data_IF_898331797502
#
_entry.id   IF_898331797502
#
_cell.length_a   1.000
_cell.length_b   1.000
_cell.length_c   1.000
_cell.angle_alpha   90.00
_cell.angle_beta   90.00
_cell.angle_gamma   90.00
#
_symmetry.space_group_name_H-M   'P 1'
#
loop_
_entity.id
_entity.type
_entity.pdbx_description
1 polymer ?
#
# COMPACT_ATOMS: atom_id res chain seq x y z
N UNK A 1 -21.20 1.63 -22.03
CA UNK A 1 -20.09 2.06 -21.90
C UNK A 1 -18.78 2.99 -20.69
N UNK A 2 -18.29 2.32 -20.59
CA UNK A 2 -17.45 3.16 -19.09
C UNK A 2 -16.22 2.37 -19.06
N UNK A 3 -15.09 2.66 -19.99
CA UNK A 3 -13.66 2.19 -20.00
C UNK A 3 -12.44 3.10 -18.62
N UNK A 4 -12.52 2.67 -17.40
CA UNK A 4 -11.77 3.92 -17.14
C UNK A 4 -11.28 3.19 -15.41
N UNK A 5 -10.93 1.87 -15.50
CA UNK A 5 -10.41 1.21 -14.04
C UNK A 5 -8.72 0.63 -14.99
N UNK A 6 -8.07 1.97 -14.96
CA UNK A 6 -6.82 1.71 -15.69
C UNK A 6 -5.52 1.96 -14.70
N UNK A 7 -5.78 1.11 -13.09
CA UNK A 7 -4.52 1.20 -12.15
C UNK A 7 -4.15 -0.31 -12.42
N UNK A 8 -3.03 -0.75 -12.02
CA UNK A 8 -2.75 -2.11 -12.06
C UNK A 8 -2.90 -2.78 -10.89
N UNK A 9 -4.48 -3.77 -11.52
CA UNK A 9 -5.27 -4.51 -10.81
C UNK A 9 -4.60 -5.84 -10.36
N UNK A 10 -3.09 -6.03 -9.53
CA UNK A 10 -2.88 -6.77 -8.54
C UNK A 10 -3.71 -6.97 -6.86
N UNK A 11 -4.79 -7.32 -7.28
CA UNK A 11 -5.42 -7.23 -5.58
C UNK A 11 -4.90 -8.65 -4.91
N UNK A 12 -4.23 -9.20 -4.95
CA UNK A 12 -3.39 -10.39 -4.51
C UNK A 12 -3.35 -10.25 -3.04
N UNK A 13 -3.74 -11.19 -1.70
CA UNK A 13 -3.54 -11.00 -0.46
C UNK A 13 -2.54 -11.03 0.16
N UNK A 14 -2.02 -9.98 1.30
CA UNK A 14 -0.76 -10.79 1.74
C UNK A 14 -0.71 -12.18 2.52
N UNK A 15 -0.02 -12.74 2.28
CA UNK A 15 -0.18 -13.87 3.04
C UNK A 15 1.59 -14.53 3.74
N UNK A 16 1.25 -15.67 4.71
CA UNK A 16 3.20 -15.72 4.80
C UNK A 16 3.51 -15.83 3.74
N UNK A 17 3.56 -16.98 2.02
CA UNK A 17 3.94 -17.19 1.35
C UNK A 17 4.87 -15.96 0.29
N UNK A 18 4.10 -14.92 0.09
CA UNK A 18 4.28 -14.12 -0.44
C UNK A 18 4.73 -12.71 0.17
N UNK A 19 4.85 -12.84 2.11
CA UNK A 19 4.84 -11.66 2.05
C UNK A 19 6.39 -11.22 1.54
N UNK A 20 6.57 -9.77 1.38
CA UNK A 20 7.63 -9.39 0.98
C UNK A 20 8.20 -8.12 2.47
N UNK A 21 9.20 -7.55 2.77
CA UNK A 21 9.46 -7.24 3.65
C UNK A 21 9.86 -5.86 2.81
N UNK A 22 9.35 -4.17 3.50
CA UNK A 22 9.26 -3.24 2.90
C UNK A 22 8.57 -3.28 1.46
N UNK A 23 7.75 -4.59 1.26
CA UNK A 23 6.51 -4.12 0.33
C UNK A 23 5.36 -3.41 0.36
N UNK A 24 4.76 -2.91 -0.51
CA UNK A 24 3.89 -1.97 -0.70
C UNK A 24 2.10 -2.61 -0.58
N UNK A 25 1.34 -2.10 0.18
CA UNK A 25 0.24 -2.81 0.24
C UNK A 25 -0.75 -1.49 0.17
N UNK A 26 -1.79 -2.60 0.17
CA UNK A 26 -3.37 -1.28 0.38
C UNK A 26 -4.38 -2.06 1.15
N UNK A 27 -5.52 -1.44 1.45
CA UNK A 27 -6.64 -2.29 2.22
C UNK A 27 -6.87 -3.49 1.12
N UNK A 28 -7.33 -4.65 1.91
CA UNK A 28 -7.67 -5.87 1.12
C UNK A 28 -9.64 -6.19 1.27
N UNK A 29 -9.90 -6.83 0.54
CA UNK A 29 -11.31 -7.29 0.48
C UNK A 29 -12.02 -7.47 1.81
N UNK A 30 -11.58 -7.60 2.61
CA UNK A 30 -11.94 -8.42 3.83
C UNK A 30 -11.71 -7.49 4.90
N UNK A 31 -11.18 -6.29 4.53
CA UNK A 31 -10.88 -5.07 5.53
C UNK A 31 -11.66 -4.72 6.88
N UNK A 32 -12.16 -4.63 7.90
CA UNK A 32 -13.10 -4.13 8.93
C UNK A 32 -12.44 -2.83 9.56
N UNK A 33 -10.96 -2.26 9.60
CA UNK A 33 -10.46 -1.38 10.18
C UNK A 33 -10.99 0.08 10.10
N UNK A 34 -11.93 0.38 10.30
CA UNK A 34 -12.62 1.60 9.39
C UNK A 34 -11.45 2.28 8.39
N UNK A 35 -10.96 3.64 8.81
CA UNK A 35 -9.91 4.21 7.68
C UNK A 35 -8.54 4.54 8.75
N UNK A 36 -8.60 3.44 8.99
CA UNK A 36 -6.90 3.40 10.25
C UNK A 36 -5.76 3.16 9.41
N UNK A 37 -6.09 2.93 7.25
CA UNK A 37 -5.08 3.95 6.42
C UNK A 37 -5.42 5.43 6.37
N UNK A 38 -6.61 5.58 6.38
CA UNK A 38 -7.09 7.14 6.37
C UNK A 38 -7.81 7.29 4.78
N UNK A 39 -8.30 6.02 4.69
CA UNK A 39 -9.50 5.56 3.44
C UNK A 39 -9.08 5.16 2.10
N UNK A 40 -10.23 4.55 1.85
CA UNK A 40 -10.03 3.33 0.36
C UNK A 40 -8.41 3.99 -0.46
N UNK A 41 -8.20 3.15 -0.78
CA UNK A 41 -6.77 3.20 -1.85
C UNK A 41 -5.56 3.72 -1.16
N UNK A 42 -5.27 3.65 -0.17
CA UNK A 42 -3.74 4.79 0.85
C UNK A 42 -2.92 3.35 0.90
N UNK A 43 -1.94 3.47 0.47
CA UNK A 43 -0.39 2.72 0.05
C UNK A 43 0.23 2.70 1.94
N UNK A 44 0.08 1.74 2.50
CA UNK A 44 1.44 1.47 3.31
C UNK A 44 2.60 0.32 3.38
N UNK A 45 3.56 0.50 3.74
CA UNK A 45 5.07 -0.45 3.64
C UNK A 45 4.67 -1.44 4.37
N UNK A 46 4.84 -3.06 4.69
CA UNK A 46 5.13 -3.76 5.09
C UNK A 46 6.48 -4.39 6.04
N UNK A 47 6.44 -3.46 7.17
CA UNK A 47 7.23 -3.73 8.29
C UNK A 47 7.44 -5.18 8.87
N UNK A 48 6.43 -5.76 9.31
CA UNK A 48 6.48 -7.64 9.81
C UNK A 48 5.57 -8.02 9.78
N UNK A 49 5.78 -9.89 9.59
CA UNK A 49 4.78 -10.74 9.71
C UNK A 49 5.03 -11.41 11.30
N UNK A 50 3.65 -11.41 11.67
CA UNK A 50 3.35 -12.37 13.13
C UNK A 50 3.44 -14.03 11.85
N UNK A 51 3.80 -14.57 12.07
CA UNK A 51 3.50 -16.18 11.34
C UNK A 51 2.39 -17.00 12.90
N UNK A 52 2.25 -16.82 13.90
CA UNK A 52 1.91 -17.61 14.49
C UNK A 52 0.40 -16.82 14.71
N UNK A 53 0.10 -15.54 14.62
CA UNK A 53 -1.05 -14.69 14.67
C UNK A 53 -1.67 -14.50 13.14
N UNK A 54 -1.17 -14.82 12.15
CA UNK A 54 -1.24 -14.84 10.59
C UNK A 54 -1.09 -13.08 10.68
N UNK A 55 -0.90 -12.50 11.08
CA UNK A 55 -1.08 -10.92 11.04
C UNK A 55 0.21 -9.89 10.78
N UNK A 56 0.18 -8.95 9.67
CA UNK A 56 1.18 -7.95 8.91
C UNK A 56 0.93 -6.79 9.86
N UNK A 57 2.40 -6.04 10.46
CA UNK A 57 2.76 -4.72 10.67
C UNK A 57 2.98 -3.93 9.47
N UNK A 58 1.74 -2.84 9.29
CA UNK A 58 1.84 -2.03 8.20
C UNK A 58 1.93 -0.25 8.55
N UNK A 59 2.78 0.36 7.95
CA UNK A 59 3.10 2.63 8.37
C UNK A 59 2.28 2.56 7.58
N UNK A 60 1.15 3.10 7.35
CA UNK A 60 0.35 4.25 6.47
C UNK A 60 1.43 5.15 6.08
N UNK A 61 1.57 5.28 4.66
CA UNK A 61 2.15 6.58 4.40
C UNK A 61 1.51 8.09 4.28
N UNK A 62 0.41 8.10 4.26
CA UNK A 62 -0.72 9.25 4.40
C UNK A 62 -0.78 9.58 6.24
N UNK A 63 -0.73 8.79 7.15
CA UNK A 63 -1.22 8.98 8.41
C UNK A 63 0.39 9.20 9.19
N UNK A 64 1.34 8.10 8.90
CA UNK A 64 2.74 8.09 9.52
C UNK A 64 2.26 7.03 10.39
N UNK A 65 1.01 6.37 10.53
CA UNK A 65 1.07 5.73 12.23
C UNK A 65 1.18 3.91 11.66
N UNK A 66 1.44 2.98 12.43
CA UNK A 66 1.76 1.80 12.28
C UNK A 66 0.97 1.25 13.13
N UNK A 67 -0.07 0.07 12.26
CA UNK A 67 -0.53 -1.01 13.16
C UNK A 67 -0.05 -2.66 12.59
N UNK A 68 -0.58 -3.30 13.63
CA UNK A 68 0.01 -4.83 13.44
C UNK A 68 -0.56 -5.91 13.44
N UNK A 69 -1.96 -5.43 13.75
CA UNK A 69 -3.44 -6.58 13.57
C UNK A 69 -4.04 -6.76 11.77
N UNK A 70 -3.72 -6.47 11.39
CA UNK A 70 -4.05 -6.68 9.82
C UNK A 70 -4.23 -8.05 9.92
N UNK A 71 -5.07 -9.36 8.98
CA UNK A 71 -5.05 -10.73 9.28
C UNK A 71 -4.80 -10.24 7.76
N UNK A 72 -4.01 -11.80 7.71
CA UNK A 72 -3.17 -12.42 6.48
C UNK A 72 -3.73 -14.13 6.49
N UNK A 73 -4.33 -14.58 7.46
CA UNK A 73 -4.49 -16.17 7.50
C UNK A 73 -5.40 -16.52 6.21
N UNK A 74 -6.86 -16.38 6.66
CA UNK A 74 -7.99 -16.35 6.12
C UNK A 74 -9.05 -15.60 5.80
N UNK A 75 -8.61 -14.31 6.48
CA UNK A 75 -9.02 -13.11 5.74
C UNK A 75 -7.82 -12.20 5.42
N UNK A 76 -8.55 -11.22 4.14
CA UNK A 76 -7.53 -10.97 3.18
C UNK A 76 -7.79 -9.60 3.60
N UNK A 77 -7.31 -9.11 4.49
CA UNK A 77 -7.29 -8.00 5.19
C UNK A 77 -6.18 -6.30 4.61
N UNK A 78 -5.05 -7.25 3.51
CA UNK A 78 -4.37 -6.49 3.02
C UNK A 78 -3.80 -7.09 0.97
N UNK A 79 -3.84 -6.17 0.62
CA UNK A 79 -3.59 -6.40 -0.63
C UNK A 79 -2.32 -5.65 -1.32
N UNK A 80 -1.34 -6.57 -1.67
CA UNK A 80 0.06 -6.37 -2.48
C UNK A 80 -0.30 -5.33 -3.88
N UNK A 81 0.45 -4.14 -2.93
CA UNK A 81 0.23 -3.15 -4.38
C UNK A 81 1.49 -3.44 -5.27
N UNK A 82 1.37 -3.29 -6.38
CA UNK A 82 2.44 -3.71 -7.20
C UNK A 82 3.63 -1.77 -7.64
N UNK A 83 4.68 -2.18 -7.32
CA UNK A 83 5.42 -0.99 -6.87
C UNK A 83 5.51 -1.08 -8.94
N UNK A 84 5.03 -0.21 -9.92
CA UNK A 84 5.29 0.03 -10.99
C UNK A 84 6.57 0.53 -10.87
N UNK A 85 7.69 -0.06 -11.96
CA UNK A 85 8.49 0.77 -11.73
C UNK A 85 8.36 2.28 -12.83
N UNK A 86 7.25 2.24 -13.79
CA UNK A 86 7.05 3.53 -14.33
C UNK A 86 6.19 4.67 -13.23
N UNK A 87 5.25 4.15 -11.94
CA UNK A 87 5.24 5.04 -10.59
C UNK A 87 6.17 6.05 -10.07
N UNK A 88 7.44 4.99 -10.46
CA UNK A 88 8.65 5.62 -9.41
C UNK A 88 9.07 6.66 -10.21
N UNK A 89 9.47 6.88 -11.35
CA UNK A 89 9.83 7.31 -12.16
C UNK A 89 8.77 9.10 -12.36
N UNK A 90 7.70 9.23 -12.73
CA UNK A 90 6.49 10.27 -12.81
C UNK A 90 6.66 10.59 -11.28
N UNK A 91 6.69 9.75 -10.17
CA UNK A 91 6.75 10.67 -8.83
C UNK A 91 7.89 11.17 -8.55
N UNK A 92 8.74 11.10 -8.98
CA UNK A 92 10.48 11.85 -8.78
C UNK A 92 10.15 12.53 -9.85
N UNK A 93 9.96 12.92 -10.87
CA UNK A 93 9.48 13.75 -12.51
C UNK A 93 8.98 14.80 -11.69
N UNK A 94 7.66 14.47 -10.69
CA UNK A 94 6.85 15.67 -10.39
C UNK A 94 7.70 16.45 -8.85
N UNK A 95 8.36 15.73 -7.96
CA UNK A 95 8.52 16.53 -6.63
C UNK A 95 9.84 17.07 -7.35
N UNK A 96 10.29 16.69 -8.86
CA UNK A 96 11.37 17.26 -9.14
C UNK A 96 11.11 18.52 -10.32
N UNK A 97 9.97 18.85 -10.57
CA UNK A 97 9.09 19.60 -11.20
C UNK A 97 8.54 20.83 -10.05
N UNK A 98 7.82 20.34 -9.10
CA UNK A 98 7.58 21.20 -8.04
C UNK A 98 8.42 21.85 -7.79
N UNK A 99 9.97 21.38 -7.38
CA UNK A 99 11.46 21.97 -6.50
C UNK A 99 11.72 22.96 -7.74
N UNK A 100 11.74 22.84 -8.82
CA UNK A 100 11.86 23.42 -9.56
C UNK A 100 11.05 24.77 -9.96
N UNK A 101 9.56 24.30 -10.12
CA UNK A 101 8.56 25.99 -9.95
C UNK A 101 9.17 26.70 -8.51
N UNK A 102 9.53 25.92 -7.24
CA UNK A 102 10.12 26.95 -5.87
C UNK A 102 11.28 27.73 -6.09
N UNK A 103 12.66 27.42 -7.35
CA UNK A 103 13.42 27.87 -7.33
C UNK A 103 13.64 28.79 -8.54
N UNK A 104 12.46 29.16 -9.43
CA UNK A 104 12.30 29.85 -10.47
C UNK A 104 11.49 31.58 -9.88
N UNK A 105 12.07 32.50 -9.34
CA UNK A 105 12.08 33.47 -9.08
C UNK A 105 13.47 34.57 -9.37
#
# INVERSE_FOLDING_TARGET
DSPSDGGPKSKEPVTKDNFVLQGWVVRGPDWKWEDQDGGDGKIGTLLEFNETALTAKVLWHNLGRTYSHYRCGRCRDLAIYPRSIVDEQNSTLQRMSTAKDLFAE
#
